data_IF_766694298789
#
_entry.id   IF_766694298789
#
_cell.length_a   1.000
_cell.length_b   1.000
_cell.length_c   1.000
_cell.angle_alpha   90.00
_cell.angle_beta   90.00
_cell.angle_gamma   90.00
#
_symmetry.space_group_name_H-M   'P 1'
#
loop_
_entity.id
_entity.type
_entity.pdbx_description
1 polymer ?
#
# COMPACT_ATOMS: atom_id res chain seq x y z
N UNK A 1 1.03 -27.37 11.81
CA UNK A 1 -0.22 -26.98 12.08
C UNK A 1 0.23 -25.04 11.66
N UNK A 2 -0.60 -24.31 11.18
CA UNK A 2 -0.51 -22.74 10.90
C UNK A 2 -0.66 -22.25 12.39
N UNK A 3 0.01 -21.71 12.97
CA UNK A 3 0.72 -20.97 14.14
C UNK A 3 1.05 -19.52 13.76
N UNK A 4 1.22 -18.54 14.65
CA UNK A 4 1.45 -16.98 14.98
C UNK A 4 0.80 -16.29 14.42
N UNK A 5 0.54 -14.98 14.51
CA UNK A 5 -0.37 -13.66 14.53
C UNK A 5 -1.83 -14.10 13.64
N UNK A 6 -1.44 -14.62 12.24
CA UNK A 6 -2.35 -14.50 11.31
C UNK A 6 -3.33 -15.21 11.53
N UNK A 7 -3.00 -16.39 12.45
CA UNK A 7 -3.79 -17.86 12.44
C UNK A 7 -4.32 -17.18 13.81
N UNK A 8 -3.91 -16.66 14.89
CA UNK A 8 -4.91 -16.10 16.12
C UNK A 8 -6.04 -15.28 15.48
N UNK A 9 -5.60 -14.43 14.68
CA UNK A 9 -6.50 -13.12 14.11
C UNK A 9 -7.63 -14.01 13.34
N UNK A 10 -7.36 -15.05 12.55
CA UNK A 10 -8.51 -16.27 11.95
C UNK A 10 -9.22 -16.76 13.43
N UNK A 11 -8.74 -16.92 14.14
CA UNK A 11 -9.55 -18.12 15.55
C UNK A 11 -10.38 -16.77 15.79
N UNK A 12 -9.87 -15.55 16.20
CA UNK A 12 -10.65 -14.47 16.63
C UNK A 12 -12.27 -14.25 15.79
N UNK A 13 -11.92 -14.23 14.73
CA UNK A 13 -12.60 -14.34 13.32
C UNK A 13 -13.66 -15.84 14.34
N UNK A 14 -13.30 -16.75 13.51
CA UNK A 14 -14.03 -17.69 13.68
C UNK A 14 -15.36 -17.58 15.58
N UNK A 15 -14.27 -17.19 16.42
CA UNK A 15 -14.86 -17.29 17.94
C UNK A 15 -16.18 -15.91 18.09
N UNK A 16 -15.15 -14.88 17.68
CA UNK A 16 -16.38 -13.78 17.11
C UNK A 16 -18.01 -14.07 16.32
N UNK A 17 -17.43 -14.64 15.17
CA UNK A 17 -18.75 -14.80 14.06
C UNK A 17 -19.50 -16.19 14.71
N UNK A 18 -19.48 -16.67 15.93
CA UNK A 18 -19.33 -18.36 16.24
C UNK A 18 -19.36 -19.14 15.28
N UNK A 19 -18.58 -18.83 14.47
CA UNK A 19 -18.01 -20.49 13.31
C UNK A 19 -17.14 -21.59 13.51
N UNK A 20 -17.82 -22.52 13.17
CA UNK A 20 -16.80 -23.79 13.49
C UNK A 20 -15.84 -23.75 12.27
N UNK A 21 -14.36 -24.18 13.04
CA UNK A 21 -13.30 -24.43 11.97
C UNK A 21 -13.37 -25.27 11.16
N UNK A 22 -12.69 -24.53 9.81
CA UNK A 22 -13.46 -24.98 9.15
C UNK A 22 -12.43 -25.79 8.37
N UNK A 23 -12.57 -27.32 7.63
CA UNK A 23 -11.59 -28.38 6.99
C UNK A 23 -11.15 -27.57 6.07
N UNK A 24 -11.49 -27.11 5.06
CA UNK A 24 -10.44 -26.71 3.81
C UNK A 24 -10.27 -25.11 3.90
N UNK A 25 -9.09 -24.91 3.50
CA UNK A 25 -8.73 -23.91 2.52
C UNK A 25 -9.58 -22.99 1.46
N UNK A 26 -10.52 -23.73 0.83
CA UNK A 26 -11.51 -22.95 0.17
C UNK A 26 -12.32 -22.81 0.88
N UNK A 27 -12.77 -22.51 1.80
CA UNK A 27 -14.03 -22.83 2.94
C UNK A 27 -14.87 -20.84 2.56
N UNK A 28 -15.66 -20.95 2.37
CA UNK A 28 -16.48 -19.52 2.44
C UNK A 28 -16.05 -18.58 3.42
N UNK A 29 -15.91 -19.30 4.76
CA UNK A 29 -15.54 -18.89 6.21
C UNK A 29 -14.13 -17.76 5.91
N UNK A 30 -13.13 -18.92 5.12
CA UNK A 30 -11.65 -18.13 5.09
C UNK A 30 -11.77 -17.19 3.94
N UNK A 31 -12.72 -17.06 3.48
CA UNK A 31 -12.80 -16.00 2.01
C UNK A 31 -13.16 -14.76 2.71
N UNK A 32 -14.60 -14.81 3.73
CA UNK A 32 -15.01 -13.94 4.53
C UNK A 32 -14.03 -13.01 5.35
N UNK A 33 -13.36 -14.15 5.93
CA UNK A 33 -12.24 -13.77 6.91
C UNK A 33 -11.38 -12.62 6.16
N UNK A 34 -11.03 -13.52 5.15
CA UNK A 34 -10.17 -12.38 3.78
C UNK A 34 -10.25 -11.02 3.63
N UNK A 35 -11.92 -11.03 3.21
CA UNK A 35 -12.64 -9.49 3.14
C UNK A 35 -13.01 -8.88 4.37
N UNK A 36 -13.19 -9.41 5.83
CA UNK A 36 -13.22 -8.83 6.77
C UNK A 36 -11.55 -8.11 6.98
N UNK A 37 -10.44 -8.70 6.41
CA UNK A 37 -9.38 -7.88 6.97
C UNK A 37 -9.31 -6.51 6.22
N UNK A 38 -9.67 -7.25 4.82
CA UNK A 38 -9.81 -5.80 3.62
C UNK A 38 -10.53 -4.64 3.41
N UNK A 39 -11.24 -4.62 4.82
CA UNK A 39 -12.30 -3.68 5.34
C UNK A 39 -12.00 -3.37 6.20
N UNK A 40 -11.37 -4.33 7.17
CA UNK A 40 -10.87 -3.35 8.36
C UNK A 40 -9.69 -2.80 8.29
N UNK A 41 -8.60 -3.02 7.46
CA UNK A 41 -7.50 -2.29 6.90
C UNK A 41 -7.54 -1.15 6.24
N UNK A 42 -8.49 -0.62 5.58
CA UNK A 42 -8.63 0.48 4.77
C UNK A 42 -9.80 0.95 5.48
N UNK A 43 -9.53 1.48 6.65
CA UNK A 43 -11.11 2.74 6.63
C UNK A 43 -10.94 3.43 5.61
N UNK A 44 -11.99 4.08 5.22
CA UNK A 44 -11.95 5.12 4.03
C UNK A 44 -12.54 6.82 5.45
N UNK A 45 -12.54 6.92 6.57
CA UNK A 45 -12.73 7.91 6.99
C UNK A 45 -11.36 8.68 7.46
N UNK A 46 -11.61 10.51 6.77
CA UNK A 46 -10.60 10.91 6.54
C UNK A 46 -9.18 10.50 5.68
N UNK A 47 -9.38 9.72 4.83
CA UNK A 47 -8.88 9.59 3.92
C UNK A 47 -9.65 8.22 2.78
N UNK A 48 -10.06 8.64 1.50
CA UNK A 48 -10.38 9.31 0.85
C UNK A 48 -11.33 10.84 1.33
N UNK A 49 -12.03 10.44 2.05
CA UNK A 49 -13.12 10.78 2.48
C UNK A 49 -13.08 11.87 3.86
N UNK A 50 -13.85 12.95 3.69
CA UNK A 50 -13.56 13.96 5.08
C UNK A 50 -14.12 12.92 6.44
N UNK A 51 -13.77 13.59 7.38
CA UNK A 51 -14.18 13.13 8.75
C UNK A 51 -15.42 13.28 8.97
N UNK A 52 -16.03 11.86 8.97
CA UNK A 52 -17.99 12.11 9.51
C UNK A 52 -17.88 12.36 10.87
N UNK A 53 -17.29 11.64 11.64
CA UNK A 53 -17.22 12.70 13.09
C UNK A 53 -16.23 12.34 13.72
N UNK A 54 -15.22 13.67 14.40
CA UNK A 54 -14.59 13.91 14.89
C UNK A 54 -14.26 12.97 16.64
N UNK A 55 -15.66 12.84 17.14
CA UNK A 55 -16.00 11.76 18.63
C UNK A 55 -15.10 10.61 18.70
N UNK A 56 -16.12 9.99 17.43
CA UNK A 56 -15.23 8.51 17.32
C UNK A 56 -14.84 8.29 15.76
N UNK A 57 -13.78 8.70 16.05
CA UNK A 57 -12.86 9.05 14.43
C UNK A 57 -11.96 7.84 14.59
N UNK A 58 -11.06 7.90 16.09
CA UNK A 58 -10.06 6.93 16.20
C UNK A 58 -10.73 5.65 16.15
N UNK A 59 -11.99 5.45 16.49
CA UNK A 59 -12.35 3.97 16.74
C UNK A 59 -12.69 3.92 15.20
N UNK A 60 -13.29 5.01 14.49
CA UNK A 60 -13.79 4.55 12.75
C UNK A 60 -12.24 4.39 12.14
N UNK A 61 -11.11 4.72 12.56
CA UNK A 61 -9.75 4.42 11.49
C UNK A 61 -9.41 3.38 12.42
N UNK A 62 -9.42 2.78 13.34
CA UNK A 62 -8.64 1.45 14.01
C UNK A 62 -9.05 0.40 13.52
N UNK A 63 -8.19 -0.62 12.80
CA UNK A 63 -8.29 -1.73 12.43
C UNK A 63 -8.97 -2.88 12.89
N UNK A 64 -8.68 -2.80 14.29
CA UNK A 64 -8.82 -3.71 15.57
C UNK A 64 -10.57 -3.83 16.06
N UNK A 65 -11.23 -2.31 16.19
CA UNK A 65 -12.14 -2.29 16.06
C UNK A 65 -13.40 -2.37 14.82
N UNK A 66 -12.86 -2.03 13.92
CA UNK A 66 -13.27 -2.29 12.61
C UNK A 66 -13.77 -3.91 12.55
N UNK A 67 -12.57 -4.52 12.43
CA UNK A 67 -12.58 -5.66 12.40
C UNK A 67 -13.57 -6.44 13.65
N UNK A 68 -13.41 -5.93 14.76
CA UNK A 68 -14.39 -6.78 15.13
C UNK A 68 -16.11 -6.10 15.22
N UNK A 69 -16.56 -4.90 15.37
CA UNK A 69 -18.04 -4.54 14.65
C UNK A 69 -18.27 -5.30 13.31
N UNK A 70 -17.21 -5.46 12.54
CA UNK A 70 -17.94 -6.03 11.34
C UNK A 70 -18.17 -7.88 11.62
N UNK A 71 -17.25 -8.23 12.75
CA UNK A 71 -17.73 -9.87 13.29
C UNK A 71 -18.70 -9.66 13.89
N UNK A 72 -18.87 -8.94 14.94
CA UNK A 72 -20.44 -8.88 14.89
C UNK A 72 -21.55 -8.50 14.32
N UNK A 73 -21.61 -7.76 13.39
CA UNK A 73 -22.51 -7.19 12.33
C UNK A 73 -22.68 -8.73 11.54
N UNK A 74 -21.75 -9.60 11.37
CA UNK A 74 -21.63 -10.82 10.72
C UNK A 74 -22.60 -11.78 11.69
N UNK A 75 -22.40 -11.39 12.65
CA UNK A 75 -22.91 -12.78 13.79
C UNK A 75 -24.77 -12.41 13.91
N UNK A 76 -24.80 -10.97 14.16
CA UNK A 76 -25.47 -10.64 15.28
C UNK A 76 -26.53 -10.21 13.91
N UNK A 77 -26.45 -9.55 12.30
CA UNK A 77 -27.27 -8.99 11.26
C UNK A 77 -27.49 -9.85 9.93
N UNK A 78 -25.78 -9.95 9.79
CA UNK A 78 -25.28 -10.90 8.29
C UNK A 78 -24.94 -12.26 8.63
N UNK A 79 -25.92 -13.18 9.41
CA UNK A 79 -25.20 -14.68 9.47
C UNK A 79 -24.74 -15.15 7.91
N UNK A 80 -26.01 -15.07 7.23
CA UNK A 80 -25.92 -15.39 5.85
C UNK A 80 -24.49 -15.07 4.94
N UNK A 81 -23.36 -14.08 5.27
CA UNK A 81 -22.69 -13.78 4.51
C UNK A 81 -21.48 -15.07 4.50
N UNK A 82 -21.74 -16.02 6.09
CA UNK A 82 -20.74 -16.93 6.39
C UNK A 82 -20.49 -18.18 4.91
N UNK A 83 -21.65 -18.22 4.41
CA UNK A 83 -21.63 -18.80 2.97
C UNK A 83 -21.76 -18.11 1.62
N UNK A 84 -21.68 -17.25 1.82
CA UNK A 84 -22.14 -15.96 0.65
C UNK A 84 -20.66 -16.19 -0.78
N UNK A 85 -19.88 -16.44 -0.13
CA UNK A 85 -18.40 -15.94 -1.21
C UNK A 85 -17.92 -18.02 -1.34
N UNK A 86 -18.13 -18.23 -2.49
CA UNK A 86 -18.27 -19.77 -3.07
C UNK A 86 -17.09 -19.60 -3.86
N UNK A 87 -17.23 -18.80 -5.22
CA UNK A 87 -16.74 -18.65 -6.47
C UNK A 87 -15.45 -17.68 -6.79
N UNK A 88 -15.02 -16.57 -5.41
CA UNK A 88 -14.38 -15.80 -5.44
C UNK A 88 -14.24 -14.58 -6.25
N UNK A 89 -15.59 -14.36 -6.44
CA UNK A 89 -15.70 -13.15 -7.93
C UNK A 89 -16.01 -11.54 -7.42
N UNK A 90 -15.67 -10.85 -8.53
CA UNK A 90 -15.77 -9.32 -8.05
C UNK A 90 -17.27 -9.47 -7.28
N UNK A 91 -18.39 -9.99 -8.22
CA UNK A 91 -19.54 -9.54 -7.61
C UNK A 91 -19.95 -10.18 -6.12
N UNK A 92 -19.14 -11.48 -5.44
CA UNK A 92 -19.53 -11.76 -4.66
C UNK A 92 -18.89 -10.39 -3.36
N UNK A 93 -17.64 -10.58 -4.20
CA UNK A 93 -16.90 -9.24 -3.25
C UNK A 93 -17.78 -8.01 -2.99
N UNK A 94 -18.31 -7.31 -3.99
CA UNK A 94 -19.29 -5.95 -4.01
C UNK A 94 -20.13 -6.53 -3.11
N UNK A 95 -21.58 -7.37 -3.17
CA UNK A 95 -22.31 -7.64 -2.66
C UNK A 95 -21.86 -7.64 -0.85
N UNK A 96 -20.75 -8.35 -0.62
CA UNK A 96 -20.37 -8.74 1.28
C UNK A 96 -19.87 -6.94 1.39
N UNK A 97 -19.03 -6.73 0.93
CA UNK A 97 -18.37 -5.69 1.25
C UNK A 97 -19.04 -4.48 1.60
N UNK A 98 -20.01 -4.31 0.25
CA UNK A 98 -20.92 -2.82 0.68
C UNK A 98 -22.21 -3.46 1.80
N UNK A 99 -22.31 -4.95 1.85
CA UNK A 99 -23.05 -5.06 3.16
C UNK A 99 -22.66 -4.78 4.38
N UNK A 100 -21.35 -5.59 4.36
CA UNK A 100 -20.60 -4.87 5.83
C UNK A 100 -20.09 -3.65 6.36
N UNK A 101 -19.49 -3.00 5.41
CA UNK A 101 -19.57 -1.43 5.37
C UNK A 101 -20.31 -0.82 6.12
N UNK A 102 -21.25 -0.65 5.09
CA UNK A 102 -22.45 -0.25 5.70
C UNK A 102 -23.09 -0.40 7.14
N UNK A 103 -22.77 -1.75 7.42
CA UNK A 103 -23.31 -2.38 8.91
C UNK A 103 -22.93 -1.37 9.50
N UNK A 104 -21.40 -0.54 9.93
CA UNK A 104 -20.42 -0.19 10.56
C UNK A 104 -20.50 1.14 10.08
N UNK A 105 -21.43 1.77 9.43
CA UNK A 105 -21.49 3.41 8.82
C UNK A 105 -20.73 3.95 7.93
N UNK A 106 -19.70 2.81 7.56
CA UNK A 106 -18.48 3.82 6.60
C UNK A 106 -18.65 3.41 5.27
N UNK A 107 -17.72 3.69 4.47
CA UNK A 107 -17.99 4.01 3.02
C UNK A 107 -16.91 2.45 2.88
N UNK A 108 -17.37 1.69 2.11
CA UNK A 108 -17.21 0.46 1.42
C UNK A 108 -15.24 0.77 0.66
N UNK A 109 -14.34 -0.37 0.32
CA UNK A 109 -13.41 0.32 -0.02
C UNK A 109 -13.09 0.54 -1.51
N UNK A 110 -14.24 0.10 -2.22
CA UNK A 110 -14.61 0.24 -3.91
C UNK A 110 -15.00 1.69 -3.89
N UNK A 111 -16.23 2.06 -2.60
CA UNK A 111 -16.16 3.90 -2.87
C UNK A 111 -15.21 4.91 -2.97
N UNK A 112 -14.09 4.29 -2.04
CA UNK A 112 -12.84 5.47 -1.98
C UNK A 112 -11.68 5.08 -3.07
N UNK A 113 -11.77 3.73 -3.76
CA UNK A 113 -11.25 3.36 -4.99
C UNK A 113 -11.90 4.27 -6.16
N UNK A 114 -13.43 4.16 -6.30
CA UNK A 114 -14.44 5.14 -6.88
C UNK A 114 -13.95 6.30 -7.06
N UNK A 115 -14.30 6.97 -5.77
CA UNK A 115 -13.35 7.97 -5.75
C UNK A 115 -12.23 8.46 -6.08
N UNK A 116 -11.05 7.50 -6.02
CA UNK A 116 -9.61 8.28 -6.28
C UNK A 116 -9.48 8.39 -7.89
N UNK A 117 -10.54 7.35 -8.40
CA UNK A 117 -10.27 6.82 -9.56
C UNK A 117 -10.58 8.42 -10.23
N UNK A 118 -11.66 8.86 -10.07
CA UNK A 118 -12.41 10.15 -10.33
C UNK A 118 -11.78 11.17 -10.46
N UNK A 119 -10.69 11.42 -9.32
CA UNK A 119 -9.78 12.09 -9.01
C UNK A 119 -8.56 12.48 -10.20
N UNK A 120 -8.42 11.26 -10.79
CA UNK A 120 -6.91 10.87 -11.54
C UNK A 120 -7.82 11.63 -13.08
N UNK A 121 -8.83 11.52 -13.10
CA UNK A 121 -9.51 11.84 -14.45
C UNK A 121 -9.81 13.81 -14.10
N UNK A 122 -10.32 14.18 -13.34
CA UNK A 122 -11.07 15.43 -13.26
C UNK A 122 -10.19 16.32 -12.26
N UNK A 123 -9.09 15.72 -11.31
CA UNK A 123 -7.94 16.76 -10.81
C UNK A 123 -6.82 17.08 -12.39
N UNK A 124 -6.58 18.14 -12.47
CA UNK A 124 -5.56 18.58 -13.45
C UNK A 124 -3.88 17.94 -12.59
N UNK A 125 -3.85 18.07 -11.76
CA UNK A 125 -2.36 17.80 -11.06
C UNK A 125 -2.15 16.43 -10.68
N UNK A 126 -3.78 15.67 -10.72
CA UNK A 126 -3.73 14.09 -10.65
C UNK A 126 -3.46 13.68 -11.80
N UNK A 127 -4.08 13.89 -13.03
CA UNK A 127 -3.97 13.79 -14.53
C UNK A 127 -2.74 13.96 -14.85
N UNK A 128 -2.20 14.69 -14.58
CA UNK A 128 -0.51 14.99 -14.92
C UNK A 128 0.43 14.15 -14.34
N UNK A 129 -0.42 14.17 -13.36
CA UNK A 129 1.06 12.68 -12.23
C UNK A 129 0.56 11.28 -12.80
N UNK A 130 -0.13 11.00 -13.56
CA UNK A 130 -0.83 9.88 -14.44
C UNK A 130 -0.21 9.86 -15.64
N UNK A 131 -0.03 10.79 -16.04
CA UNK A 131 1.17 10.93 -17.73
C UNK A 131 2.37 10.67 -17.20
N UNK A 132 2.85 11.39 -16.13
CA UNK A 132 4.35 11.25 -15.33
C UNK A 132 4.37 9.34 -15.07
N UNK A 133 3.69 8.70 -14.18
CA UNK A 133 3.41 7.43 -13.91
C UNK A 133 3.67 6.32 -15.49
N UNK A 134 2.65 6.68 -16.44
CA UNK A 134 2.71 6.16 -17.76
C UNK A 134 4.09 5.44 -18.03
N UNK A 135 5.12 6.75 -18.18
CA UNK A 135 5.81 6.52 -18.77
C UNK A 135 6.94 6.34 -17.88
N UNK A 136 6.87 6.29 -16.04
CA UNK A 136 7.85 6.10 -15.59
C UNK A 136 8.97 7.52 -15.24
N UNK A 137 8.43 8.44 -15.53
CA UNK A 137 9.03 9.59 -16.05
C UNK A 137 8.57 11.08 -15.13
N UNK A 138 9.31 11.40 -13.69
CA UNK A 138 8.64 11.94 -12.76
C UNK A 138 9.46 13.52 -12.98
N UNK A 139 8.79 14.34 -12.73
CA UNK A 139 9.17 15.63 -12.35
C UNK A 139 10.23 15.26 -10.85
N UNK A 140 11.18 16.58 -11.03
CA UNK A 140 12.09 16.45 -9.80
C UNK A 140 11.59 16.71 -8.55
N UNK A 141 10.59 17.89 -8.49
CA UNK A 141 9.31 17.91 -7.16
C UNK A 141 8.58 17.28 -6.42
N UNK A 142 9.82 16.62 -5.31
CA UNK A 142 9.56 15.89 -4.34
C UNK A 142 8.81 14.66 -4.74
N UNK A 143 10.17 13.65 -5.81
CA UNK A 143 9.61 12.64 -6.61
C UNK A 143 9.19 11.50 -5.37
N UNK A 144 9.68 11.32 -4.66
CA UNK A 144 9.22 10.24 -3.54
C UNK A 144 7.41 10.00 -3.78
N UNK A 145 7.19 11.03 -3.01
CA UNK A 145 6.11 11.28 -2.91
C UNK A 145 4.94 11.22 -4.34
N UNK A 146 5.40 11.69 -5.37
CA UNK A 146 4.96 11.61 -6.57
C UNK A 146 4.68 10.08 -7.45
N UNK A 147 6.00 9.45 -6.67
CA UNK A 147 6.09 8.22 -7.32
C UNK A 147 5.22 7.39 -6.91
N UNK A 148 5.07 7.13 -5.01
CA UNK A 148 4.25 6.22 -4.18
C UNK A 148 2.67 6.90 -4.47
N UNK A 149 2.49 7.81 -4.60
CA UNK A 149 0.89 8.20 -4.58
C UNK A 149 0.19 8.16 -5.87
N UNK A 150 1.22 8.09 -7.38
CA UNK A 150 0.70 7.52 -8.35
C UNK A 150 0.25 6.10 -8.58
N UNK A 151 1.51 5.03 -8.01
CA UNK A 151 0.99 3.96 -7.72
C UNK A 151 -0.08 3.32 -6.97
N UNK A 152 0.01 4.19 -5.70
CA UNK A 152 -1.29 4.34 -5.39
C UNK A 152 -2.46 4.06 -5.63
N UNK A 153 -2.55 5.48 -6.65
CA UNK A 153 -3.32 5.91 -7.34
C UNK A 153 -4.07 4.33 -8.54
N UNK A 154 -2.84 3.81 -9.11
CA UNK A 154 -3.13 2.52 -10.59
C UNK A 154 -3.44 1.53 -9.62
N UNK A 155 -3.17 1.44 -8.44
CA UNK A 155 -3.38 0.58 -7.58
C UNK A 155 -5.36 0.74 -7.57
N UNK A 156 -5.41 1.55 -6.62
CA UNK A 156 -7.17 1.54 -6.90
C UNK A 156 -7.71 1.75 -7.96
N UNK A 157 -7.15 1.94 -9.50
CA UNK A 157 -8.09 2.10 -10.72
C UNK A 157 -7.64 0.58 -11.04
N UNK A 158 -7.14 -0.14 -10.66
CA UNK A 158 -6.95 -1.94 -10.92
C UNK A 158 -7.96 -2.40 -9.38
N UNK A 159 -7.84 -2.07 -8.73
CA UNK A 159 -8.70 -2.92 -7.90
C UNK A 159 -10.04 -2.58 -7.96
N UNK A 160 -10.48 -1.01 -8.35
CA UNK A 160 -12.09 -0.54 -8.73
C UNK A 160 -12.78 -2.03 -9.94
N UNK A 161 -11.66 -2.30 -10.50
CA UNK A 161 -12.13 -3.26 -11.97
C UNK A 161 -11.71 -4.81 -11.38
N UNK A 162 -10.90 -4.79 -10.71
CA UNK A 162 -10.61 -5.96 -10.27
C UNK A 162 -10.84 -6.76 -8.57
N UNK A 163 -11.30 -6.51 -8.25
CA UNK A 163 -11.54 -6.28 -6.25
C UNK A 163 -11.21 -7.82 -5.64
N UNK A 164 -11.78 -8.54 -7.01
CA UNK A 164 -11.63 -10.05 -6.16
C UNK A 164 -10.57 -10.17 -6.28
N UNK A 165 -9.29 -10.13 -7.01
CA UNK A 165 -7.84 -10.20 -7.63
C UNK A 165 -7.16 -9.69 -5.95
N UNK A 166 -7.75 -8.36 -5.55
CA UNK A 166 -6.47 -8.00 -4.37
C UNK A 166 -7.54 -8.15 -3.01
N UNK A 167 -8.26 -8.87 -2.86
CA UNK A 167 -8.88 -9.25 -1.83
C UNK A 167 -8.08 -10.66 -1.42
N UNK A 168 -8.29 -11.15 -2.98
CA UNK A 168 -8.18 -13.13 -2.46
C UNK A 168 -7.10 -13.47 -3.61
N UNK A 169 -5.49 -13.05 -3.45
CA UNK A 169 -4.67 -12.89 -4.10
C UNK A 169 -4.09 -14.16 -4.37
N UNK A 170 -3.78 -15.04 -3.00
CA UNK A 170 -4.10 -16.62 -2.94
C UNK A 170 -4.54 -16.95 -3.97
N UNK A 171 -6.16 -16.82 -4.35
CA UNK A 171 -6.98 -18.12 -5.16
C UNK A 171 -6.43 -17.57 -6.64
N UNK A 172 -6.42 -16.20 -7.16
CA UNK A 172 -6.15 -15.75 -8.09
C UNK A 172 -4.06 -16.12 -8.72
N UNK A 173 -3.48 -16.15 -7.98
CA UNK A 173 -1.96 -16.52 -8.44
C UNK A 173 -1.46 -17.97 -8.20
N UNK A 174 -2.62 -18.69 -7.21
CA UNK A 174 -2.25 -20.17 -6.89
C UNK A 174 -2.89 -21.19 -7.33
N UNK A 175 -4.24 -20.39 -7.40
CA UNK A 175 -5.42 -21.71 -7.67
C UNK A 175 -5.74 -21.53 -8.89
N UNK A 176 -6.33 -19.99 -9.37
CA UNK A 176 -7.04 -19.44 -10.95
C UNK A 176 -6.03 -18.72 -11.61
N UNK A 177 -4.76 -19.14 -11.90
CA UNK A 177 -4.26 -18.15 -12.87
C UNK A 177 -4.64 -18.01 -14.03
N UNK A 178 -4.65 -17.14 -14.15
CA UNK A 178 -5.15 -16.24 -15.85
C UNK A 178 -4.24 -15.30 -16.09
N UNK A 179 -4.13 -15.14 -17.18
CA UNK A 179 -3.48 -13.73 -17.93
C UNK A 179 -3.46 -12.31 -17.07
N UNK A 180 -4.82 -12.10 -16.58
CA UNK A 180 -5.06 -10.60 -16.27
C UNK A 180 -4.74 -11.08 -14.58
N UNK A 181 -4.74 -12.45 -13.91
CA UNK A 181 -4.10 -12.19 -12.77
C UNK A 181 -2.72 -11.68 -12.88
N UNK A 182 -1.78 -12.80 -13.83
CA UNK A 182 -0.21 -12.69 -14.10
C UNK A 182 -0.02 -11.30 -14.15
N UNK A 183 -0.87 -10.23 -14.93
CA UNK A 183 -0.62 -9.02 -15.15
C UNK A 183 -0.77 -8.19 -14.23
N UNK A 184 -1.41 -8.07 -13.33
CA UNK A 184 -1.92 -7.27 -12.19
C UNK A 184 -0.78 -8.15 -11.14
N UNK A 185 -0.49 -8.98 -10.83
CA UNK A 185 0.48 -9.37 -9.96
C UNK A 185 2.14 -8.69 -10.71
N UNK A 186 2.32 -8.67 -12.12
CA UNK A 186 3.28 -8.06 -12.31
C UNK A 186 3.32 -6.29 -12.24
N UNK A 187 1.86 -5.71 -12.76
CA UNK A 187 1.59 -4.23 -12.51
C UNK A 187 1.99 -3.59 -11.00
N UNK A 188 1.85 -4.74 -10.05
CA UNK A 188 1.62 -3.83 -8.50
C UNK A 188 2.66 -4.72 -7.32
N UNK A 189 3.96 -5.79 -8.75
CA UNK A 189 5.27 -5.74 -7.65
C UNK A 189 5.92 -4.85 -7.05
N UNK A 190 7.00 -4.96 -6.25
CA UNK A 190 7.73 -3.91 -5.76
C UNK A 190 8.80 -3.43 -6.57
N UNK A 191 8.76 -1.46 -6.50
CA UNK A 191 8.97 -1.04 -7.36
C UNK A 191 10.73 -1.39 -7.36
N UNK A 192 11.20 -1.84 -5.86
CA UNK A 192 12.96 -1.79 -5.75
C UNK A 192 13.06 -2.96 -4.87
N UNK A 193 14.10 -3.69 -5.25
CA UNK A 193 14.09 -5.01 -4.78
C UNK A 193 15.56 -5.36 -3.94
N UNK A 194 15.63 -5.77 -2.92
CA UNK A 194 17.69 -6.52 -2.52
C UNK A 194 17.71 -8.07 -3.08
N UNK A 195 18.88 -8.10 -3.52
CA UNK A 195 19.16 -9.25 -4.06
C UNK A 195 20.48 -9.57 -3.24
N UNK A 196 21.11 -10.88 -3.72
CA UNK A 196 22.02 -11.50 -2.45
C UNK A 196 23.31 -10.79 -1.86
N UNK A 197 23.45 -10.05 -2.22
CA UNK A 197 24.63 -9.15 -2.23
C UNK A 197 23.71 -8.20 -1.02
N UNK A 198 23.07 -7.97 -1.07
CA UNK A 198 22.02 -7.34 0.43
C UNK A 198 22.02 -5.58 -0.60
N UNK A 199 22.35 -5.45 -1.95
CA UNK A 199 22.00 -3.94 -2.62
C UNK A 199 20.64 -4.00 -3.07
N UNK A 200 20.05 -2.59 -3.45
CA UNK A 200 18.69 -2.62 -3.49
C UNK A 200 18.80 -2.11 -5.33
N UNK A 201 17.85 -3.09 -5.97
CA UNK A 201 17.97 -2.49 -7.43
C UNK A 201 16.60 -2.30 -7.77
N UNK A 202 16.07 -1.28 -8.59
CA UNK A 202 15.32 -1.47 -9.73
C UNK A 202 14.84 -2.58 -9.83
N UNK A 203 13.05 -3.02 -9.85
CA UNK A 203 12.43 -3.90 -10.68
C UNK A 203 12.07 -3.45 -12.44
N UNK A 204 12.21 -4.34 -13.17
CA UNK A 204 11.40 -3.82 -14.58
C UNK A 204 10.20 -3.89 -14.18
N UNK A 205 10.01 -3.14 -14.93
CA UNK A 205 8.37 -2.47 -15.05
C UNK A 205 7.95 -2.70 -16.37
N UNK A 206 7.08 -4.14 -16.68
CA UNK A 206 6.09 -4.30 -18.29
C UNK A 206 5.73 -2.71 -18.58
N UNK A 207 5.87 -2.55 -20.02
CA UNK A 207 5.74 -1.69 -20.78
C UNK A 207 6.36 -0.36 -20.41
N UNK A 208 7.42 -0.13 -19.76
CA UNK A 208 7.87 1.08 -19.34
C UNK A 208 9.57 0.61 -19.72
N UNK A 209 10.47 2.34 -20.17
CA UNK A 209 11.59 1.94 -20.84
C UNK A 209 12.43 1.85 -19.48
N UNK A 210 13.92 0.93 -19.63
CA UNK A 210 14.42 0.85 -18.79
C UNK A 210 15.56 2.01 -18.16
N UNK A 211 15.85 2.50 -18.94
CA UNK A 211 15.95 4.38 -18.61
C UNK A 211 15.47 4.97 -17.86
N UNK A 212 14.33 5.78 -18.03
CA UNK A 212 13.14 6.14 -17.03
C UNK A 212 13.20 5.45 -15.74
N UNK A 213 13.17 3.83 -15.91
CA UNK A 213 13.14 3.04 -14.38
C UNK A 213 14.40 3.07 -13.52
N UNK A 214 15.61 3.75 -14.33
CA UNK A 214 17.09 3.32 -13.60
C UNK A 214 16.83 4.97 -13.11
N UNK A 215 16.69 6.10 -13.89
CA UNK A 215 16.59 7.71 -13.53
C UNK A 215 15.74 7.40 -12.53
N UNK A 216 14.19 7.29 -12.60
CA UNK A 216 13.52 7.61 -11.31
C UNK A 216 14.15 6.80 -10.34
N UNK A 217 14.29 5.23 -10.05
CA UNK A 217 15.52 4.79 -8.94
C UNK A 217 16.39 5.80 -8.37
N UNK A 218 17.56 6.48 -9.29
CA UNK A 218 18.37 6.99 -8.56
C UNK A 218 17.83 8.38 -7.84
N UNK A 219 16.61 9.12 -8.29
CA UNK A 219 16.06 9.70 -8.30
C UNK A 219 15.59 9.83 -6.45
N UNK A 220 14.43 8.67 -6.57
CA UNK A 220 13.97 8.33 -5.64
C UNK A 220 14.86 8.37 -4.58
N UNK A 221 16.19 7.53 -4.49
CA UNK A 221 17.10 7.43 -3.55
C UNK A 221 18.01 8.81 -3.02
N UNK A 222 18.21 9.70 -4.35
CA UNK A 222 18.68 10.64 -4.12
C UNK A 222 17.80 11.75 -2.64
N UNK A 223 16.49 11.22 -3.06
CA UNK A 223 15.52 12.03 -2.68
C UNK A 223 15.44 11.36 -0.38
N UNK A 224 15.63 10.18 -1.04
CA UNK A 224 15.81 9.28 0.40
C UNK A 224 16.75 9.87 1.80
N UNK A 225 17.83 10.07 0.58
CA UNK A 225 19.09 10.85 1.12
C UNK A 225 18.42 12.19 1.67
N UNK A 226 18.61 12.83 0.58
CA UNK A 226 17.94 13.98 1.39
C UNK A 226 16.83 14.13 2.82
N UNK A 227 16.01 13.23 2.80
CA UNK A 227 15.40 13.22 3.88
C UNK A 227 15.94 12.93 5.10
N UNK A 228 16.85 11.88 5.17
CA UNK A 228 17.32 11.38 6.11
C UNK A 228 18.49 12.61 6.65
N UNK A 229 19.10 12.84 5.53
CA UNK A 229 20.03 14.50 6.00
C UNK A 229 19.43 15.58 6.52
N UNK A 230 17.75 15.31 6.35
CA UNK A 230 17.14 16.92 6.78
C UNK A 230 16.56 16.11 8.26
N UNK A 231 16.24 15.49 8.27
CA UNK A 231 15.60 14.57 9.82
C UNK A 231 16.94 14.98 10.62
N UNK A 232 18.14 14.53 10.36
CA UNK A 232 18.93 14.09 11.15
C UNK A 232 19.53 15.95 12.01
N UNK A 233 19.60 16.62 10.58
CA UNK A 233 19.83 18.38 10.72
C UNK A 233 18.55 18.74 11.54
N UNK A 234 17.54 17.90 12.07
CA UNK A 234 16.09 18.85 13.29
C UNK A 234 15.65 18.18 14.48
N UNK A 235 16.59 16.96 14.09
CA UNK A 235 16.10 15.83 15.29
C UNK A 235 17.36 15.41 16.02
N UNK A 236 18.94 15.37 15.74
CA UNK A 236 19.82 14.98 16.22
C UNK A 236 21.15 16.15 16.40
N UNK A 237 21.94 16.04 17.65
CA UNK A 237 22.80 16.60 17.91
C UNK A 237 24.18 15.88 17.24
N UNK A 238 24.99 16.84 16.86
CA UNK A 238 26.71 16.59 15.94
C UNK A 238 26.66 15.85 14.69
N UNK A 239 27.43 15.59 13.92
CA UNK A 239 27.55 15.44 12.50
C UNK A 239 26.62 14.62 11.98
N UNK A 240 26.73 14.89 10.59
CA UNK A 240 25.87 14.28 9.67
C UNK A 240 26.58 12.78 9.46
N UNK A 241 25.29 12.00 9.55
CA UNK A 241 26.32 10.34 9.42
C UNK A 241 25.62 10.46 8.04
N UNK A 242 26.60 9.74 6.64
CA UNK A 242 26.28 9.50 5.20
C UNK A 242 26.27 7.81 5.10
N UNK A 243 26.16 7.15 6.22
CA UNK A 243 25.77 5.30 6.10
C UNK A 243 24.68 4.86 5.52
N UNK A 244 25.17 5.23 3.84
CA UNK A 244 23.93 4.23 3.09
C UNK A 244 24.34 2.90 2.75
N UNK A 245 25.11 2.36 3.57
CA UNK A 245 25.44 0.80 2.56
C UNK A 245 24.54 0.10 2.45
N UNK A 246 23.03 0.58 3.32
CA UNK A 246 22.38 -0.39 3.28
C UNK A 246 21.39 -0.25 1.48
N UNK A 247 21.91 0.90 0.90
CA UNK A 247 21.61 0.84 -0.27
C UNK A 247 22.56 0.36 -1.40
N UNK A 248 23.72 0.61 -1.67
CA UNK A 248 24.63 -0.10 -2.02
C UNK A 248 25.94 -0.81 -0.93
N UNK A 249 26.50 -1.25 -1.28
CA UNK A 249 27.82 -1.65 -1.17
C UNK A 249 28.80 -1.93 -2.04
N UNK A 250 28.79 -0.75 -3.10
CA UNK A 250 29.50 -0.62 -4.50
C UNK A 250 30.34 0.53 -4.42
N UNK A 251 30.01 1.17 -3.49
CA UNK A 251 30.77 3.09 -3.42
C UNK A 251 31.65 2.74 -1.57
N UNK A 252 32.34 3.80 -1.84
CA UNK A 252 33.13 4.00 -0.47
C UNK A 252 32.67 5.27 0.50
N UNK A 253 32.31 5.19 1.36
CA UNK A 253 31.94 6.28 2.26
C UNK A 253 32.02 7.21 1.41
N UNK A 254 33.17 7.58 1.45
CA UNK A 254 33.48 9.08 0.81
C UNK A 254 32.92 9.60 -0.76
N UNK A 255 32.66 8.45 -1.28
CA UNK A 255 31.82 8.48 -2.15
C UNK A 255 30.13 8.94 -1.86
N UNK A 256 29.90 8.26 -1.08
CA UNK A 256 28.35 8.10 -0.65
C UNK A 256 28.15 9.73 -0.02
N UNK A 257 29.08 10.04 0.66
CA UNK A 257 28.74 11.56 1.32
C UNK A 257 29.21 12.36 0.23
N UNK A 258 30.28 12.69 -0.54
CA UNK A 258 30.05 13.49 -1.79
C UNK A 258 28.77 13.30 -2.64
N UNK A 259 28.45 12.13 -2.92
CA UNK A 259 26.60 12.32 -3.28
C UNK A 259 25.65 12.89 -2.60
N UNK A 260 25.51 12.23 -1.27
CA UNK A 260 24.58 13.01 -0.86
C UNK A 260 24.74 14.18 -0.12
N UNK A 261 25.56 14.62 0.45
CA UNK A 261 25.95 16.60 0.59
C UNK A 261 25.71 17.07 -1.25
N UNK A 262 26.20 16.60 -1.98
CA UNK A 262 25.75 17.35 -3.34
C UNK A 262 24.10 17.49 -3.87
N UNK A 263 23.45 16.01 -3.11
CA UNK A 263 21.63 16.71 -3.43
C UNK A 263 21.24 17.77 -2.10
N UNK A 264 21.53 17.52 -1.14
CA UNK A 264 21.46 17.95 -0.10
C UNK A 264 22.05 19.95 -0.66
N UNK A 265 22.99 20.07 -0.68
CA UNK A 265 23.55 21.14 -1.31
C UNK A 265 22.54 21.94 -2.91
N UNK A 266 22.26 20.70 -3.20
CA UNK A 266 21.29 20.94 -4.44
C UNK A 266 19.66 21.45 -3.97
N UNK A 267 18.89 21.54 -2.61
CA UNK A 267 18.27 21.34 -2.41
C UNK A 267 18.48 22.39 -1.08
N UNK A 268 19.14 23.26 -0.67
CA UNK A 268 19.15 23.85 0.60
C UNK A 268 20.40 24.92 0.22
N UNK A 269 20.90 25.35 -1.05
CA UNK A 269 21.75 26.01 -1.22
C UNK A 269 22.95 25.91 -0.37
N UNK A 270 23.17 24.71 0.43
CA UNK A 270 24.71 24.84 1.67
C UNK A 270 24.62 23.32 1.81
N UNK A 271 26.04 23.25 1.81
CA UNK A 271 26.85 22.10 2.83
C UNK A 271 26.26 21.17 3.94
N UNK A 272 26.08 20.31 4.49
CA UNK A 272 25.46 19.76 5.65
C UNK A 272 26.95 19.93 6.09
N UNK A 273 28.37 20.13 6.00
CA UNK A 273 29.57 20.62 6.49
C UNK A 273 29.62 21.82 6.94
N UNK A 274 28.40 23.12 6.49
CA UNK A 274 28.42 24.12 6.72
C UNK A 274 27.29 24.34 7.94
N UNK A 275 27.33 23.20 8.64
CA UNK A 275 26.45 23.21 10.14
C UNK A 275 27.12 22.87 10.95
N UNK A 276 26.85 23.12 12.31
CA UNK A 276 27.72 22.21 13.59
C UNK A 276 25.82 22.40 13.81
N UNK A 277 25.19 21.04 14.34
CA UNK A 277 23.90 21.34 15.46
C UNK A 277 24.55 21.15 16.89
N UNK A 278 23.78 21.83 17.33
CA UNK A 278 23.83 22.44 18.55
C UNK A 278 23.34 21.75 19.93
#
# INVERSE_FOLDING_TARGET
MLTGVYYKSFESFLTLTESNRPTSINSPLVALYMLVIDLAINPTDGFPFDILSFDTFIESVDPGVRFYLICMSIKEKFPETKSAIQHYTSSEYFSVSEKLSQSILCYSPLEASSLITKWSKEEESLVNLMLEEQDFQFSDENLPIRLMFSRFIRFQQDKLSNPAFFCWPGFYCAGKVDSESARLFKEHQALFTDKRDGDIYPSILVGKKEENILETFNKFYSWVSVYDLTKQWISRDGEFSYDYFWLTSQYSMDDLETWSDHYFHQIFGTSTKGFSIL
#
